data_IF_128351679308
#
_entry.id   IF_128351679308
#
_cell.length_a   1.000
_cell.length_b   1.000
_cell.length_c   1.000
_cell.angle_alpha   90.00
_cell.angle_beta   90.00
_cell.angle_gamma   90.00
#
_symmetry.space_group_name_H-M   'P 1'
#
loop_
_entity.id
_entity.type
_entity.pdbx_description
1 polymer ?
#
# COMPACT_ATOMS: atom_id res chain seq x y z
N UNK A 1 14.40 -10.64 17.03
CA UNK A 1 15.26 -9.65 16.16
C UNK A 1 14.35 -8.70 14.92
N UNK A 2 13.13 -8.60 14.73
CA UNK A 2 12.41 -7.42 14.18
C UNK A 2 11.29 -7.10 15.01
N UNK A 3 10.59 -5.73 15.14
CA UNK A 3 9.54 -5.57 15.42
C UNK A 3 8.07 -5.51 14.79
N UNK A 4 8.24 -5.12 13.82
CA UNK A 4 7.45 -5.11 12.31
C UNK A 4 7.80 -6.29 10.97
N UNK A 5 7.01 -6.36 9.97
CA UNK A 5 6.94 -6.44 8.72
C UNK A 5 5.87 -5.62 8.08
N UNK A 6 6.80 -5.13 7.16
CA UNK A 6 6.42 -4.16 5.73
C UNK A 6 6.19 -5.07 4.60
N UNK A 7 5.26 -4.97 4.35
CA UNK A 7 4.85 -5.58 2.54
C UNK A 7 5.40 -4.08 1.43
N UNK A 8 6.48 -4.44 0.59
CA UNK A 8 6.35 -3.08 -0.44
C UNK A 8 5.17 -3.63 -1.53
N UNK A 9 4.64 -2.55 -2.02
CA UNK A 9 3.25 -2.70 -3.04
C UNK A 9 3.08 -1.76 -3.64
N UNK A 10 4.62 -1.23 -3.32
CA UNK A 10 5.29 0.45 -4.29
C UNK A 10 6.20 0.37 -5.53
N UNK A 11 6.99 -0.70 -5.22
CA UNK A 11 8.21 -0.39 -6.16
C UNK A 11 7.46 -0.86 -7.79
N UNK A 12 8.21 0.88 -8.32
CA UNK A 12 8.11 0.38 -10.06
C UNK A 12 8.45 0.14 -10.52
N UNK A 13 9.72 -0.66 -10.33
CA UNK A 13 11.32 -0.91 -10.82
C UNK A 13 10.69 -1.84 -11.61
N UNK A 14 11.40 -2.39 -12.67
CA UNK A 14 10.91 -3.09 -13.95
C UNK A 14 10.60 -4.80 -13.49
N UNK A 15 12.04 -5.16 -12.46
CA UNK A 15 12.49 -6.38 -12.38
C UNK A 15 11.26 -6.85 -11.16
N UNK A 16 10.41 -5.65 -10.18
CA UNK A 16 9.90 -5.85 -9.62
C UNK A 16 8.36 -6.62 -10.30
N UNK A 17 8.11 -5.29 -11.02
CA UNK A 17 6.19 -5.68 -11.94
C UNK A 17 6.73 -7.31 -13.06
N UNK A 18 7.79 -7.50 -13.12
CA UNK A 18 7.68 -8.76 -13.93
C UNK A 18 7.43 -9.81 -12.98
N UNK A 19 8.22 -9.80 -11.83
CA UNK A 19 8.44 -10.76 -10.92
C UNK A 19 6.55 -10.76 -10.23
N UNK A 20 5.76 -9.78 -10.74
CA UNK A 20 4.63 -9.44 -9.82
C UNK A 20 4.79 -9.34 -8.79
N UNK A 21 5.73 -8.04 -8.09
CA UNK A 21 5.57 -7.51 -6.63
C UNK A 21 5.85 -6.03 -6.71
N UNK A 22 5.73 -5.41 -5.87
CA UNK A 22 5.59 -3.89 -5.72
C UNK A 22 4.54 -3.66 -6.09
N UNK A 23 4.30 -2.45 -6.96
CA UNK A 23 3.25 -2.00 -7.74
C UNK A 23 2.21 -2.82 -8.36
N UNK A 24 3.32 -4.14 -9.13
CA UNK A 24 2.18 -5.10 -9.84
C UNK A 24 1.10 -5.48 -8.65
N UNK A 25 1.46 -6.34 -7.77
CA UNK A 25 0.34 -6.12 -6.10
C UNK A 25 -0.85 -5.81 -6.80
N UNK A 26 -0.78 -4.30 -6.25
CA UNK A 26 -1.98 -3.55 -6.76
C UNK A 26 -3.21 -3.37 -7.65
N UNK A 27 -2.41 -4.52 -9.00
CA UNK A 27 -3.42 -4.42 -10.08
C UNK A 27 -4.06 -5.96 -9.53
N UNK A 28 -3.80 -6.60 -8.50
CA UNK A 28 -4.18 -8.04 -8.33
C UNK A 28 -4.83 -7.73 -6.72
N UNK A 29 -5.51 -7.47 -6.46
CA UNK A 29 -5.97 -6.44 -4.88
C UNK A 29 -6.32 -7.89 -4.25
N UNK A 30 -6.99 -9.25 -4.55
CA UNK A 30 -7.33 -10.23 -4.28
C UNK A 30 -6.03 -11.02 -3.99
N UNK A 31 -5.40 -11.25 -4.80
CA UNK A 31 -3.58 -11.67 -4.39
C UNK A 31 -3.11 -10.80 -3.48
N UNK A 32 -2.88 -9.80 -3.48
CA UNK A 32 -2.69 -8.29 -2.34
C UNK A 32 -2.84 -8.34 -0.63
N UNK A 33 -4.56 -9.03 -0.73
CA UNK A 33 -5.03 -9.18 0.49
C UNK A 33 -5.16 -10.50 1.32
N UNK A 34 -4.75 -11.61 -0.03
CA UNK A 34 -3.86 -12.89 0.37
C UNK A 34 -3.20 -12.98 1.25
N UNK A 35 -2.36 -12.44 0.64
CA UNK A 35 -0.58 -12.33 1.29
C UNK A 35 -1.09 -11.24 2.97
N UNK A 36 -1.88 -10.55 2.83
CA UNK A 36 -1.56 -9.71 3.70
C UNK A 36 -2.18 -10.62 5.03
N UNK A 37 -3.75 -10.98 4.80
CA UNK A 37 -4.28 -11.95 5.41
C UNK A 37 -3.34 -13.08 6.52
N UNK A 38 -2.79 -13.46 5.36
CA UNK A 38 -1.55 -14.72 5.41
C UNK A 38 -1.16 -14.29 6.97
N UNK A 39 0.10 -13.43 6.61
CA UNK A 39 0.77 -12.64 7.26
C UNK A 39 0.61 -12.25 8.21
N UNK A 40 -0.98 -11.33 8.79
CA UNK A 40 -1.61 -10.79 10.54
C UNK A 40 -1.98 -12.13 10.68
N UNK A 41 -2.97 -13.42 10.33
CA UNK A 41 -2.90 -14.10 10.83
C UNK A 41 -2.03 -15.02 11.41
N UNK A 42 -0.90 -15.49 11.11
CA UNK A 42 0.33 -16.01 11.26
C UNK A 42 1.55 -15.59 11.92
N UNK A 43 1.74 -13.73 12.09
CA UNK A 43 2.19 -13.38 12.72
C UNK A 43 1.99 -12.84 14.29
N UNK A 44 3.10 -12.87 15.41
CA UNK A 44 2.63 -12.32 16.71
C UNK A 44 2.97 -10.52 16.70
N UNK A 45 3.34 -9.92 15.55
CA UNK A 45 4.16 -8.70 15.37
C UNK A 45 3.05 -7.85 14.25
N UNK A 46 3.46 -6.60 14.58
CA UNK A 46 2.48 -6.17 13.40
C UNK A 46 2.53 -6.22 11.83
N UNK A 47 1.67 -6.15 11.38
CA UNK A 47 2.18 -6.47 9.88
C UNK A 47 1.63 -4.70 8.95
N UNK A 48 2.79 -4.14 8.32
CA UNK A 48 2.52 -2.88 7.71
C UNK A 48 2.23 -3.38 5.82
N UNK A 49 2.11 -2.26 5.06
CA UNK A 49 2.15 -2.44 4.31
C UNK A 49 2.27 -1.11 3.82
N UNK A 50 3.44 -0.13 2.10
CA UNK A 50 3.59 0.64 1.60
C UNK A 50 3.50 0.67 0.26
N UNK A 51 2.44 1.52 0.06
CA UNK A 51 1.92 2.05 -1.43
C UNK A 51 2.32 3.39 -2.34
N UNK A 52 2.00 3.24 -3.46
CA UNK A 52 1.73 4.74 -4.31
C UNK A 52 -0.07 4.63 -4.36
N UNK A 53 -0.24 5.87 -4.68
CA UNK A 53 -1.28 6.52 -5.35
C UNK A 53 -2.11 5.90 -6.65
N UNK A 54 -2.89 6.00 -6.61
CA UNK A 54 -3.63 6.26 -7.66
C UNK A 54 -3.74 7.54 -8.17
N UNK A 55 -4.32 7.60 -9.53
CA UNK A 55 -5.26 8.30 -10.27
C UNK A 55 -5.77 8.97 -9.39
N UNK A 56 -6.81 9.19 -8.71
CA UNK A 56 -7.77 9.92 -8.10
C UNK A 56 -7.60 9.51 -6.71
N UNK A 57 -8.03 10.14 -5.29
CA UNK A 57 -8.69 10.43 -4.38
C UNK A 57 -9.26 9.41 -4.09
N UNK A 58 -10.08 8.94 -4.30
CA UNK A 58 -11.17 7.88 -4.29
C UNK A 58 -10.65 6.71 -4.60
N UNK A 59 -10.26 6.57 -5.58
CA UNK A 59 -9.09 4.75 -6.10
C UNK A 59 -8.48 4.90 -5.43
N UNK A 60 -7.86 5.58 -4.88
CA UNK A 60 -6.59 5.43 -3.77
C UNK A 60 -7.01 5.17 -2.20
N UNK A 61 -8.57 5.60 -2.10
CA UNK A 61 -9.21 5.30 -1.07
C UNK A 61 -9.94 3.55 -0.64
N UNK A 62 -10.39 3.41 -2.17
CA UNK A 62 -11.03 1.79 -2.10
C UNK A 62 -9.95 0.98 -2.17
N UNK A 63 -8.97 1.27 -2.84
CA UNK A 63 -7.16 0.05 -2.77
C UNK A 63 -7.29 0.28 -1.03
N UNK A 64 -6.75 1.22 -0.56
CA UNK A 64 -6.34 1.74 1.35
C UNK A 64 -7.65 1.17 1.97
N UNK A 65 -8.78 1.07 1.91
CA UNK A 65 -9.84 0.65 3.10
C UNK A 65 -9.95 -1.17 2.38
N UNK A 66 -9.67 -1.78 1.29
CA UNK A 66 -9.22 -3.17 1.11
C UNK A 66 -8.23 -3.62 1.69
N UNK A 67 -7.29 -3.33 1.58
CA UNK A 67 -5.86 -3.25 2.26
C UNK A 67 -5.75 -3.31 3.74
N UNK A 68 -6.79 -2.16 4.35
CA UNK A 68 -6.78 -1.85 5.83
C UNK A 68 -7.31 -3.29 6.55
N UNK A 69 -8.86 -3.84 5.36
CA UNK A 69 -9.57 -4.68 6.05
C UNK A 69 -8.91 -5.69 6.16
N UNK A 70 -7.81 -6.16 5.71
CA UNK A 70 -6.69 -7.29 6.24
C UNK A 70 -6.05 -7.46 7.40
N UNK A 71 -6.29 -6.71 8.15
CA UNK A 71 -5.72 -6.26 9.70
C UNK A 71 -4.63 -5.75 9.72
N UNK A 72 -4.07 -4.95 9.00
CA UNK A 72 -3.00 -4.45 8.70
C UNK A 72 -2.98 -3.46 9.91
N UNK A 73 -1.69 -3.09 10.50
CA UNK A 73 -1.27 -1.84 11.83
C UNK A 73 -0.85 -0.77 11.37
N UNK A 74 -0.58 -0.39 10.33
CA UNK A 74 -0.59 0.64 9.12
C UNK A 74 -0.55 0.68 8.32
N UNK A 75 -0.56 1.61 7.13
CA UNK A 75 -0.14 2.06 5.53
C UNK A 75 0.49 3.16 5.55
N UNK A 76 1.62 3.16 4.48
CA UNK A 76 2.94 4.02 4.17
C UNK A 76 2.50 4.14 2.93
N UNK A 77 2.04 5.83 2.36
CA UNK A 77 1.39 6.30 0.82
C UNK A 77 2.47 6.72 0.43
N UNK A 78 3.52 6.44 -0.22
CA UNK A 78 3.99 7.37 -1.64
C UNK A 78 2.98 8.29 -2.40
N UNK A 79 2.90 9.35 -2.18
CA UNK A 79 2.05 10.40 -2.90
C UNK A 79 2.23 11.07 -4.12
N UNK A 80 2.90 9.67 -5.10
CA UNK A 80 2.89 9.62 -6.06
C UNK A 80 2.99 8.67 -6.93
N UNK A 81 2.04 8.58 -8.36
CA UNK A 81 1.31 7.62 -8.81
C UNK A 81 2.45 6.92 -9.23
N UNK A 82 2.65 5.31 -10.00
CA UNK A 82 3.83 4.93 -10.50
C UNK A 82 4.45 5.33 -11.53
N UNK A 83 3.94 6.03 -12.24
CA UNK A 83 4.58 6.43 -13.20
C UNK A 83 5.43 7.76 -13.39
N UNK A 84 5.08 8.67 -11.89
CA UNK A 84 5.50 9.66 -11.46
C UNK A 84 6.68 9.42 -10.95
N UNK A 85 7.83 10.24 -11.22
CA UNK A 85 9.23 10.37 -11.03
C UNK A 85 9.82 11.24 -10.09
N UNK A 86 11.29 11.01 -9.58
CA UNK A 86 11.06 12.62 -7.87
C UNK A 86 10.70 14.08 -8.10
N UNK A 87 11.04 14.45 -9.89
CA UNK A 87 10.52 15.55 -10.13
C UNK A 87 9.19 16.36 -10.09
N UNK A 88 8.24 14.98 -9.90
CA UNK A 88 7.03 15.51 -10.16
C UNK A 88 6.82 15.91 -8.77
N UNK A 89 5.44 16.60 -8.42
CA UNK A 89 4.85 17.28 -7.35
C UNK A 89 4.65 16.06 -6.35
N UNK A 90 4.55 15.78 -4.65
CA UNK A 90 3.57 14.97 -4.24
C UNK A 90 2.43 15.52 -3.84
N UNK A 91 1.48 14.42 -4.26
CA UNK A 91 -0.02 14.68 -3.61
C UNK A 91 0.00 14.67 -2.33
N UNK A 92 -0.13 15.68 -1.75
CA UNK A 92 -0.38 15.63 -0.16
C UNK A 92 -1.66 15.20 0.26
N UNK A 93 -2.79 15.97 -1.08
CA UNK A 93 -4.08 16.16 -1.13
C UNK A 93 -4.97 14.94 -0.96
N UNK A 94 -4.03 14.03 -2.01
CA UNK A 94 -4.78 12.69 -1.54
C UNK A 94 -4.18 11.95 -0.45
N UNK A 95 -2.64 12.13 -0.01
CA UNK A 95 -2.29 11.02 0.99
C UNK A 95 -3.65 11.79 2.17
N UNK A 96 -3.91 13.02 2.35
CA UNK A 96 -4.84 13.88 3.46
C UNK A 96 -5.94 12.73 3.45
N UNK A 97 -6.89 13.23 2.22
CA UNK A 97 -7.98 12.55 1.97
C UNK A 97 -8.35 11.53 2.51
N UNK A 98 -6.98 10.35 2.53
CA UNK A 98 -7.26 8.63 2.66
C UNK A 98 -6.86 8.88 4.70
N UNK A 99 -6.37 9.41 4.76
CA UNK A 99 -5.64 9.28 6.33
C UNK A 99 -6.84 9.96 6.57
N UNK A 100 -7.81 10.92 6.34
CA UNK A 100 -8.93 11.29 7.14
C UNK A 100 -10.37 10.13 7.34
N UNK A 101 -10.09 9.24 6.27
CA UNK A 101 -11.38 7.98 6.24
C UNK A 101 -10.75 6.74 6.38
N UNK A 102 -9.75 6.36 7.25
CA UNK A 102 -9.31 5.01 7.33
C UNK A 102 -8.51 5.52 9.41
N UNK A 103 -9.01 4.25 9.90
CA UNK A 103 -8.98 4.40 11.42
C UNK A 103 -7.59 3.93 11.46
N UNK A 104 -6.52 3.28 10.72
CA UNK A 104 -5.42 3.01 11.20
C UNK A 104 -3.91 3.89 10.59
N UNK A 105 -2.95 4.39 11.44
CA UNK A 105 -2.12 5.29 11.16
C UNK A 105 -1.93 5.41 9.16
N UNK A 106 -1.96 6.51 9.07
CA UNK A 106 -1.07 6.16 7.41
C UNK A 106 0.24 7.40 7.51
#
# INVERSE_FOLDING_TARGET
DVAAIDINMGCPKEFSIKGGMGAALLKDLDKACSILRTLVENLSIPVTCKIRIFDTPEETYEVVKKLVSTGIKAIAIHGRTREERPQHAVHTDIIKYVAEKVSIPV
#
